data_IF_700044105492
#
_entry.id   IF_700044105492
#
_cell.length_a   1.000
_cell.length_b   1.000
_cell.length_c   1.000
_cell.angle_alpha   90.00
_cell.angle_beta   90.00
_cell.angle_gamma   90.00
#
_symmetry.space_group_name_H-M   'P 1'
#
loop_
_entity.id
_entity.type
_entity.pdbx_description
1 polymer ?
#
# COMPACT_ATOMS: atom_id res chain seq x y z
N UNK A 1 20.54 -14.49 -24.93
CA UNK A 1 20.39 -15.19 -23.92
C UNK A 1 18.68 -15.63 -24.06
N UNK A 2 18.56 -16.96 -23.93
CA UNK A 2 17.29 -17.35 -24.68
C UNK A 2 16.39 -17.09 -23.07
N UNK A 3 15.27 -16.51 -23.19
CA UNK A 3 14.16 -16.50 -22.40
C UNK A 3 13.07 -17.29 -21.96
N UNK A 4 12.95 -17.51 -23.41
CA UNK A 4 11.24 -18.60 -23.29
C UNK A 4 11.46 -18.62 -24.75
N UNK A 5 10.19 -19.54 -25.10
CA UNK A 5 9.81 -20.15 -26.18
C UNK A 5 8.32 -19.35 -26.50
N UNK A 6 7.81 -18.90 -27.53
CA UNK A 6 6.44 -18.12 -28.01
C UNK A 6 5.54 -19.29 -28.09
N UNK A 7 4.42 -19.43 -27.11
CA UNK A 7 3.77 -21.39 -27.15
C UNK A 7 2.36 -20.87 -28.55
N UNK A 8 2.31 -19.54 -29.01
CA UNK A 8 1.84 -19.55 -30.67
C UNK A 8 2.53 -20.01 -31.49
N UNK A 9 3.61 -19.19 -31.69
CA UNK A 9 4.59 -19.51 -33.28
C UNK A 9 5.53 -20.15 -32.67
N UNK A 10 6.15 -20.71 -31.74
CA UNK A 10 7.54 -21.42 -31.45
C UNK A 10 8.41 -21.04 -31.58
N UNK A 11 8.79 -19.68 -32.10
CA UNK A 11 9.74 -18.86 -32.35
C UNK A 11 10.70 -18.91 -30.98
N UNK A 12 11.54 -18.59 -30.59
CA UNK A 12 12.66 -18.24 -29.85
C UNK A 12 12.56 -17.05 -29.35
N UNK A 13 12.75 -16.61 -27.91
CA UNK A 13 12.32 -15.35 -27.35
C UNK A 13 13.83 -15.15 -26.89
N UNK A 14 14.41 -14.15 -27.41
CA UNK A 14 16.03 -13.37 -26.38
C UNK A 14 16.07 -12.40 -25.56
N UNK A 15 16.56 -13.01 -24.89
CA UNK A 15 16.31 -11.00 -23.87
C UNK A 15 16.88 -10.17 -24.24
N UNK A 16 17.90 -10.09 -24.68
CA UNK A 16 18.40 -9.29 -25.52
C UNK A 16 17.70 -8.60 -26.71
N UNK A 17 17.60 -9.53 -27.22
CA UNK A 17 16.30 -8.84 -28.63
C UNK A 17 14.79 -8.16 -27.75
N UNK A 18 14.30 -8.43 -26.76
CA UNK A 18 13.52 -7.49 -25.94
C UNK A 18 13.56 -6.24 -25.74
N UNK A 19 14.99 -6.42 -25.48
CA UNK A 19 15.97 -4.94 -25.01
C UNK A 19 16.91 -4.08 -25.85
N UNK A 20 16.54 -4.44 -27.31
CA UNK A 20 16.97 -3.40 -28.44
C UNK A 20 15.85 -2.01 -28.43
N UNK A 21 14.88 -2.27 -28.00
CA UNK A 21 13.92 -0.65 -28.06
C UNK A 21 14.08 -0.12 -26.62
N UNK A 22 13.76 1.35 -26.66
CA UNK A 22 14.28 1.92 -25.89
C UNK A 22 12.69 1.69 -24.96
N UNK A 23 11.81 2.30 -25.56
CA UNK A 23 10.75 1.98 -24.86
C UNK A 23 10.39 0.76 -24.13
N UNK A 24 10.69 -0.42 -24.66
CA UNK A 24 10.68 -2.05 -24.14
C UNK A 24 11.68 -1.79 -23.19
N UNK A 25 12.69 -1.32 -22.88
CA UNK A 25 13.94 -1.25 -21.91
C UNK A 25 13.20 -0.63 -21.04
N UNK A 26 12.69 0.65 -20.99
CA UNK A 26 11.99 1.31 -19.80
C UNK A 26 11.03 0.26 -19.27
N UNK A 27 10.11 -0.14 -20.20
CA UNK A 27 8.51 -0.65 -19.63
C UNK A 27 9.25 -1.95 -19.04
N UNK A 28 10.52 -2.83 -19.09
CA UNK A 28 10.88 -3.61 -18.10
C UNK A 28 11.28 -3.43 -16.58
N UNK A 29 11.55 -2.33 -17.40
CA UNK A 29 12.66 -1.61 -15.58
C UNK A 29 10.97 -1.36 -14.95
N UNK A 30 10.36 -0.82 -15.11
CA UNK A 30 9.06 -0.29 -14.36
C UNK A 30 8.63 -1.30 -13.97
N UNK A 31 8.23 -2.50 -14.62
CA UNK A 31 7.62 -3.55 -14.32
C UNK A 31 8.83 -4.37 -13.41
N UNK A 32 9.94 -4.57 -13.48
CA UNK A 32 10.78 -4.79 -12.49
C UNK A 32 10.70 -4.24 -11.02
N UNK A 33 10.41 -2.89 -11.02
CA UNK A 33 10.57 -2.00 -9.51
C UNK A 33 9.19 -2.36 -9.23
N UNK A 34 8.11 -2.90 -9.71
CA UNK A 34 6.61 -2.71 -8.88
C UNK A 34 6.62 -3.84 -8.04
N UNK A 35 6.65 -3.67 -6.93
CA UNK A 35 6.49 -4.51 -5.72
C UNK A 35 5.16 -5.24 -6.12
N UNK A 36 4.93 -6.75 -5.73
CA UNK A 36 3.82 -7.32 -5.37
C UNK A 36 2.86 -7.95 -6.68
N UNK A 37 2.12 -7.67 -6.54
CA UNK A 37 0.84 -8.26 -7.54
C UNK A 37 0.65 -7.08 -8.45
N UNK A 38 1.13 -5.93 -8.81
CA UNK A 38 0.93 -4.68 -9.08
C UNK A 38 1.95 -4.95 -10.46
N UNK A 39 2.63 -5.63 -10.93
CA UNK A 39 3.42 -5.60 -12.22
C UNK A 39 2.52 -6.45 -13.04
N UNK A 40 2.07 -7.56 -12.51
CA UNK A 40 1.43 -8.33 -13.28
C UNK A 40 -0.14 -7.86 -13.93
N UNK A 41 -0.76 -7.31 -13.04
CA UNK A 41 -2.08 -6.53 -12.62
C UNK A 41 -2.22 -5.77 -13.69
N UNK A 42 -0.70 -5.01 -13.75
CA UNK A 42 -0.98 -3.59 -15.03
C UNK A 42 -0.53 -4.07 -16.23
N UNK A 43 0.22 -5.27 -16.63
CA UNK A 43 0.74 -5.60 -17.49
C UNK A 43 -0.85 -6.68 -18.30
N UNK A 44 -1.55 -6.97 -17.24
CA UNK A 44 -2.70 -7.54 -17.71
C UNK A 44 -3.85 -6.45 -18.81
N UNK A 45 -3.86 -5.43 -17.57
CA UNK A 45 -4.21 -4.15 -17.91
C UNK A 45 -4.21 -3.48 -19.72
N UNK A 46 -3.07 -3.31 -19.58
CA UNK A 46 -2.45 -2.46 -21.07
C UNK A 46 -2.79 -3.46 -22.06
N UNK A 47 -2.78 -5.00 -21.75
CA UNK A 47 -3.12 -5.76 -22.71
C UNK A 47 -4.77 -5.60 -23.18
N UNK A 48 -5.53 -4.88 -22.30
CA UNK A 48 -7.06 -4.64 -22.90
C UNK A 48 -7.16 -3.08 -23.94
N UNK A 49 -5.70 -2.93 -24.32
CA UNK A 49 -5.59 -1.62 -25.13
C UNK A 49 -5.14 -2.19 -27.05
N UNK A 50 -4.68 -3.24 -26.81
CA UNK A 50 -4.19 -3.91 -28.30
C UNK A 50 -5.46 -4.05 -29.01
N UNK A 51 -5.37 -3.52 -29.96
CA UNK A 51 -5.88 -3.40 -31.67
C UNK A 51 -5.72 -4.91 -31.77
N UNK A 52 -7.29 -5.44 -32.69
CA UNK A 52 -7.37 -6.19 -33.03
C UNK A 52 -6.64 -6.86 -34.20
N UNK A 53 -6.49 -5.94 -35.46
CA UNK A 53 -5.66 -6.59 -35.99
C UNK A 53 -4.26 -5.85 -36.49
N UNK A 54 -3.39 -5.42 -35.14
CA UNK A 54 -1.87 -4.98 -34.79
C UNK A 54 -1.42 -4.71 -33.48
N UNK A 55 -0.03 -4.76 -33.45
CA UNK A 55 0.74 -4.70 -31.95
C UNK A 55 0.20 -3.70 -31.75
N UNK A 56 -0.15 -3.69 -30.06
CA UNK A 56 0.49 -2.56 -29.22
C UNK A 56 1.88 -2.11 -29.81
N UNK A 57 2.12 -1.01 -29.70
CA UNK A 57 3.66 -1.01 -30.02
C UNK A 57 3.86 -0.67 -28.11
N UNK A 58 5.33 -0.78 -28.08
CA UNK A 58 6.26 -0.37 -26.86
C UNK A 58 6.34 0.97 -26.42
N UNK A 59 6.42 1.47 -26.88
CA UNK A 59 6.15 3.25 -26.99
C UNK A 59 4.37 4.13 -26.30
N UNK A 60 3.52 3.40 -27.45
CA UNK A 60 2.14 3.26 -26.97
C UNK A 60 1.81 2.52 -25.41
N UNK A 61 2.34 1.53 -25.36
CA UNK A 61 2.22 0.74 -24.18
C UNK A 61 3.15 1.18 -22.87
N UNK A 62 4.44 1.98 -22.72
CA UNK A 62 4.66 2.51 -22.34
C UNK A 62 3.82 3.84 -21.47
N UNK A 63 3.73 4.37 -22.28
CA UNK A 63 3.05 5.84 -22.17
C UNK A 63 1.36 5.12 -21.23
N UNK A 64 0.49 4.48 -21.28
CA UNK A 64 -0.23 4.02 -20.93
C UNK A 64 0.30 3.10 -19.63
N UNK A 65 1.42 2.73 -19.11
CA UNK A 65 1.66 2.57 -17.75
C UNK A 65 2.08 3.61 -17.21
N UNK A 66 2.85 4.15 -18.02
CA UNK A 66 2.99 5.79 -17.13
C UNK A 66 1.76 6.15 -16.72
N UNK A 67 0.83 6.81 -17.71
CA UNK A 67 -0.22 7.30 -17.03
C UNK A 67 -1.05 6.63 -15.63
N UNK A 68 -1.42 5.61 -15.96
CA UNK A 68 -2.01 4.42 -14.71
C UNK A 68 -1.55 5.09 -13.97
N UNK A 69 0.17 4.75 -13.44
CA UNK A 69 1.23 5.28 -12.40
C UNK A 69 1.41 6.31 -11.57
N UNK A 70 0.93 7.39 -12.76
CA UNK A 70 1.00 8.96 -12.22
C UNK A 70 -0.66 9.09 -11.98
N UNK A 71 -1.60 7.91 -11.97
CA UNK A 71 -3.08 8.65 -11.73
C UNK A 71 -3.11 7.92 -10.08
N UNK A 72 -2.50 6.77 -10.01
CA UNK A 72 -2.37 6.05 -9.09
C UNK A 72 -0.81 5.14 -8.56
N UNK A 73 -0.38 5.49 -7.45
CA UNK A 73 0.14 4.72 -6.71
C UNK A 73 0.12 3.67 -6.51
N UNK A 74 1.53 2.46 -6.73
CA UNK A 74 1.37 1.20 -6.77
C UNK A 74 1.07 0.42 -4.92
N UNK A 75 -0.25 -0.63 -5.10
CA UNK A 75 -0.86 -0.59 -3.71
C UNK A 75 -1.40 -1.61 -4.42
N UNK A 76 -2.25 -2.67 -2.44
CA UNK A 76 -3.31 -3.32 -3.08
C UNK A 76 -4.78 -3.62 -3.71
N UNK A 77 -5.06 -1.97 -3.37
CA UNK A 77 -5.93 -1.03 -4.16
C UNK A 77 -5.59 -1.26 -5.95
N UNK A 78 -4.63 -0.37 -5.94
CA UNK A 78 -4.98 -0.75 -7.43
C UNK A 78 -4.14 -2.03 -7.99
N UNK A 79 -3.83 -3.01 -7.42
CA UNK A 79 -3.36 -4.20 -8.38
C UNK A 79 -5.36 -4.84 -8.47
N UNK A 80 -5.93 -4.73 -7.45
CA UNK A 80 -7.16 -5.17 -7.51
C UNK A 80 -8.44 -4.39 -8.73
N UNK A 81 -8.05 -2.97 -8.93
CA UNK A 81 -9.04 -2.42 -9.41
C UNK A 81 -8.54 -2.76 -11.17
N UNK A 82 -7.45 -3.19 -11.22
CA UNK A 82 -6.50 -3.40 -12.49
C UNK A 82 -7.10 -5.13 -12.81
N UNK A 83 -7.45 -5.89 -12.18
CA UNK A 83 -8.00 -6.98 -12.43
C UNK A 83 -9.03 -7.16 -12.48
N UNK A 84 -10.03 -6.43 -11.69
CA UNK A 84 -11.26 -6.86 -11.92
C UNK A 84 -11.75 -5.97 -13.19
N UNK A 85 -10.96 -4.73 -13.37
CA UNK A 85 -11.32 -3.90 -14.88
C UNK A 85 -10.70 -5.09 -15.97
N UNK A 86 -10.15 -5.43 -16.00
CA UNK A 86 -9.62 -6.83 -17.22
C UNK A 86 -10.26 -8.36 -16.93
N UNK A 87 -11.09 -8.25 -15.45
CA UNK A 87 -12.09 -10.04 -15.25
C UNK A 87 -13.26 -8.88 -16.50
N UNK A 88 -14.01 -7.81 -15.70
CA UNK A 88 -14.87 -7.27 -15.92
C UNK A 88 -15.04 -6.61 -17.45
N UNK A 89 -14.19 -6.60 -18.52
CA UNK A 89 -14.06 -6.28 -19.37
C UNK A 89 -13.99 -7.58 -20.41
N UNK A 90 -13.07 -8.53 -20.09
CA UNK A 90 -13.34 -9.83 -20.78
C UNK A 90 -14.05 -10.28 -20.75
N UNK A 91 -15.28 -10.40 -19.50
CA UNK A 91 -16.65 -10.98 -19.80
C UNK A 91 -17.39 -10.10 -20.18
N UNK A 92 -17.20 -8.85 -20.87
CA UNK A 92 -18.00 -8.65 -21.67
C UNK A 92 -17.66 -8.71 -22.98
N UNK A 93 -16.70 -8.99 -23.29
CA UNK A 93 -15.88 -9.73 -24.92
C UNK A 93 -16.94 -10.46 -25.10
N UNK A 94 -16.57 -11.96 -24.09
CA UNK A 94 -17.37 -13.04 -24.22
C UNK A 94 -18.78 -13.43 -24.61
N UNK A 95 -19.78 -12.28 -23.73
CA UNK A 95 -20.98 -11.78 -23.76
C UNK A 95 -21.11 -11.22 -24.92
N UNK A 96 -21.02 -10.15 -25.42
CA UNK A 96 -21.17 -8.76 -26.20
C UNK A 96 -20.44 -9.21 -27.86
N UNK A 97 -19.69 -10.42 -27.78
CA UNK A 97 -18.43 -10.72 -28.66
C UNK A 97 -17.51 -8.81 -29.22
N UNK A 98 -18.09 -8.15 -28.01
CA UNK A 98 -17.79 -6.80 -28.27
C UNK A 98 -15.97 -6.70 -27.72
N UNK A 99 -15.01 -7.05 -29.07
CA UNK A 99 -13.72 -7.06 -28.94
C UNK A 99 -12.55 -5.57 -29.10
N UNK A 100 -13.33 -4.69 -29.41
CA UNK A 100 -12.99 -3.07 -29.41
C UNK A 100 -11.87 -3.06 -28.24
N UNK A 101 -10.69 -2.52 -28.61
CA UNK A 101 -9.45 -2.02 -27.85
C UNK A 101 -10.21 -0.99 -26.61
N UNK A 102 -9.73 -0.46 -25.67
CA UNK A 102 -9.89 0.38 -24.97
C UNK A 102 -9.20 1.75 -25.49
N UNK A 103 -9.85 2.98 -25.29
CA UNK A 103 -9.39 3.95 -25.88
C UNK A 103 -8.54 4.97 -24.50
N UNK A 104 -8.75 4.88 -23.38
CA UNK A 104 -8.63 5.62 -22.22
C UNK A 104 -8.70 4.77 -21.04
N UNK A 105 -8.70 5.65 -19.70
CA UNK A 105 -8.60 4.94 -18.11
C UNK A 105 -9.45 5.04 -17.72
N UNK A 106 -11.06 5.63 -18.22
CA UNK A 106 -12.05 6.23 -17.60
C UNK A 106 -12.62 5.31 -16.91
N UNK A 107 -13.12 3.54 -17.14
CA UNK A 107 -13.10 2.22 -16.79
C UNK A 107 -12.51 2.37 -15.35
N UNK A 108 -11.56 2.23 -15.53
CA UNK A 108 -10.45 1.65 -14.19
C UNK A 108 -10.81 2.81 -13.07
N UNK A 109 -11.08 4.43 -13.71
CA UNK A 109 -11.22 5.27 -12.37
C UNK A 109 -12.45 5.00 -11.97
N UNK A 110 -13.66 4.30 -12.66
CA UNK A 110 -14.59 3.76 -11.94
C UNK A 110 -14.48 3.09 -11.03
N UNK A 111 -13.78 1.73 -11.56
CA UNK A 111 -13.37 0.88 -10.67
C UNK A 111 -12.72 0.98 -9.45
N UNK A 112 -12.09 1.53 -9.94
CA UNK A 112 -10.67 1.89 -8.32
C UNK A 112 -11.72 3.41 -7.45
N UNK A 113 -12.43 3.89 -7.87
CA UNK A 113 -13.43 4.62 -7.06
C UNK A 113 -13.96 3.69 -6.45
N UNK A 114 -15.00 2.83 -7.06
CA UNK A 114 -15.61 1.82 -6.07
C UNK A 114 -15.07 0.76 -5.40
N UNK A 115 -13.61 0.21 -5.47
CA UNK A 115 -13.09 -0.42 -5.03
C UNK A 115 -12.75 0.12 -3.72
N UNK A 116 -12.52 1.85 -3.81
CA UNK A 116 -11.77 2.35 -2.15
C UNK A 116 -12.33 1.77 -0.91
N UNK A 117 -13.05 1.56 -0.73
CA UNK A 117 -14.40 1.32 0.59
C UNK A 117 -14.02 -0.02 1.16
N UNK A 118 -13.62 -1.10 -0.08
CA UNK A 118 -13.01 -2.15 0.33
C UNK A 118 -11.27 -2.33 1.13
N UNK A 119 -10.85 -1.36 0.59
CA UNK A 119 -9.26 -1.06 1.34
C UNK A 119 -9.33 -0.06 2.13
N UNK A 120 -10.50 0.76 2.28
CA UNK A 120 -10.33 1.35 3.37
C UNK A 120 -9.78 1.03 4.74
N UNK A 121 -10.34 -0.37 5.48
CA UNK A 121 -10.17 -0.64 6.57
C UNK A 121 -8.76 -0.83 6.88
N UNK A 122 -7.48 -1.15 5.69
CA UNK A 122 -6.47 -1.83 5.96
C UNK A 122 -5.28 -0.90 6.67
N UNK A 123 -5.71 0.50 7.26
CA UNK A 123 -4.65 1.05 7.94
C UNK A 123 -4.46 1.36 8.75
N UNK A 124 -4.34 0.04 9.99
CA UNK A 124 -4.38 0.33 11.71
C UNK A 124 -2.64 0.46 11.79
N UNK A 125 -1.89 0.53 11.09
CA UNK A 125 -0.62 0.69 11.30
C UNK A 125 -0.19 2.40 12.20
N UNK A 126 -1.11 3.52 11.53
CA UNK A 126 -0.47 4.61 12.48
C UNK A 126 -1.75 4.32 14.03
N UNK A 127 -2.71 3.69 14.00
CA UNK A 127 -2.92 3.63 15.07
C UNK A 127 -2.53 2.51 16.11
N UNK A 128 -1.89 1.59 15.55
CA UNK A 128 -1.27 0.41 16.40
C UNK A 128 0.36 1.13 16.62
N UNK A 129 1.11 2.18 16.14
CA UNK A 129 1.89 3.02 16.53
C UNK A 129 1.61 3.55 17.30
N UNK A 130 0.38 4.74 17.49
CA UNK A 130 0.16 5.07 18.18
C UNK A 130 -0.46 4.94 19.83
N UNK A 131 -0.88 3.94 19.44
CA UNK A 131 -0.89 2.92 20.78
C UNK A 131 -0.07 2.79 21.72
N UNK A 132 0.71 2.07 20.51
CA UNK A 132 1.99 1.94 21.08
C UNK A 132 2.70 2.38 22.30
N UNK A 133 2.98 3.78 21.32
CA UNK A 133 3.41 4.52 21.77
C UNK A 133 2.94 5.50 23.44
N UNK A 134 1.95 5.60 23.38
CA UNK A 134 0.75 5.77 24.53
C UNK A 134 0.62 5.19 25.63
N UNK A 135 0.83 3.48 25.02
CA UNK A 135 0.93 2.87 26.37
C UNK A 135 2.24 2.69 26.85
N UNK A 136 3.41 2.97 26.15
CA UNK A 136 4.83 2.92 26.53
C UNK A 136 4.91 4.54 27.52
N UNK A 137 4.38 5.56 27.08
CA UNK A 137 4.19 6.58 28.12
C UNK A 137 3.88 6.33 29.10
N UNK A 138 2.58 5.65 29.44
CA UNK A 138 1.46 5.44 30.73
C UNK A 138 2.36 4.34 31.46
N UNK A 139 3.20 3.36 30.50
CA UNK A 139 3.90 2.28 31.35
C UNK A 139 5.13 3.07 32.40
N UNK A 140 5.68 3.97 31.43
CA UNK A 140 6.86 4.93 31.76
C UNK A 140 6.48 5.56 33.35
N UNK A 141 5.23 6.10 32.95
CA UNK A 141 4.32 7.14 34.20
C UNK A 141 4.13 6.25 35.49
N UNK A 142 3.31 4.93 35.02
CA UNK A 142 3.40 4.31 36.07
C UNK A 142 4.15 3.51 37.29
N UNK A 143 5.60 3.41 36.52
CA UNK A 143 7.04 3.43 36.50
C UNK A 143 7.41 4.20 37.67
N UNK A 144 7.14 5.23 37.59
CA UNK A 144 7.52 6.48 37.96
C UNK A 144 6.56 7.36 38.98
N UNK A 145 5.56 6.66 39.26
CA UNK A 145 4.63 7.07 40.16
C UNK A 145 5.03 5.60 41.04
N UNK A 146 5.10 4.42 40.88
CA UNK A 146 5.65 3.30 42.10
C UNK A 146 6.62 3.02 42.41
N UNK A 147 7.80 4.05 41.93
CA UNK A 147 9.05 4.72 42.14
C UNK A 147 8.80 5.02 43.59
N UNK A 148 8.23 6.34 43.41
CA UNK A 148 8.49 6.97 44.43
C UNK A 148 7.10 6.53 45.91
N UNK A 149 6.16 5.73 45.33
CA UNK A 149 5.24 5.30 46.02
C UNK A 149 5.97 4.60 47.43
N UNK A 150 7.29 3.89 46.88
CA UNK A 150 7.54 2.82 47.47
C UNK A 150 8.60 3.07 49.17
N UNK A 151 9.27 4.96 48.21
CA UNK A 151 9.74 5.57 49.23
C UNK A 151 8.63 5.82 50.09
N UNK A 152 7.35 6.75 49.68
CA UNK A 152 6.28 7.27 50.18
C UNK A 152 5.66 6.28 51.74
N UNK A 153 5.55 4.85 51.12
CA UNK A 153 5.67 4.20 52.48
C UNK A 153 6.02 3.91 53.42
N UNK A 154 7.54 4.02 53.02
CA UNK A 154 8.62 3.85 54.38
C UNK A 154 8.39 5.16 55.23
N UNK A 155 8.04 6.03 54.82
CA UNK A 155 7.93 7.82 55.33
C UNK A 155 9.16 8.17 55.33
N UNK A 156 9.61 8.10 54.16
CA UNK A 156 11.19 8.12 53.39
C UNK A 156 11.39 9.32 52.04
N UNK A 157 10.06 9.94 52.46
CA UNK A 157 9.74 10.90 50.67
C UNK A 157 11.17 12.14 50.72
N UNK A 158 11.99 12.51 51.91
CA UNK A 158 12.62 13.26 51.91
C UNK A 158 14.65 13.28 51.02
N UNK A 159 14.28 11.95 50.42
CA UNK A 159 15.57 11.17 49.84
C UNK A 159 15.18 11.38 48.21
N UNK A 160 13.58 11.67 47.85
CA UNK A 160 13.18 11.58 46.75
C UNK A 160 12.47 12.97 46.23
N UNK A 161 12.26 13.84 46.82
CA UNK A 161 11.92 15.47 46.51
C UNK A 161 12.40 16.29 45.70
N UNK A 162 13.56 16.02 45.04
CA UNK A 162 14.11 16.36 44.60
C UNK A 162 14.63 15.75 42.69
N UNK A 163 13.72 14.58 42.62
CA UNK A 163 13.79 13.43 41.75
C UNK A 163 12.11 14.19 40.46
N UNK A 164 12.40 14.19 39.51
CA UNK A 164 11.49 14.69 38.05
C UNK A 164 10.61 13.95 38.56
N UNK A 165 10.41 12.59 38.64
CA UNK A 165 9.22 11.52 39.31
C UNK A 165 8.70 12.21 40.20
N UNK A 166 8.89 12.60 40.99
CA UNK A 166 8.30 13.63 42.33
C UNK A 166 7.26 14.09 42.03
N UNK A 167 7.71 15.21 40.92
CA UNK A 167 6.26 15.93 40.61
C UNK A 167 5.50 15.47 39.73
N UNK A 168 5.30 14.07 39.06
CA UNK A 168 4.28 13.33 38.26
C UNK A 168 3.76 12.48 39.97
N UNK A 169 4.23 11.90 40.78
CA UNK A 169 3.36 11.48 41.90
C UNK A 169 2.70 12.33 42.59
N UNK A 170 3.19 13.95 42.62
CA UNK A 170 2.28 14.59 43.53
C UNK A 170 0.83 15.06 42.27
N UNK A 171 1.38 14.87 40.83
CA UNK A 171 -0.16 15.14 40.20
C UNK A 171 -0.90 13.75 40.52
N UNK A 172 -0.41 13.16 40.28
CA UNK A 172 -1.37 11.45 40.62
C UNK A 172 -1.83 11.51 42.19
N UNK A 173 -1.58 11.53 42.94
CA UNK A 173 -1.42 11.83 44.30
C UNK A 173 -3.26 12.93 44.20
N UNK A 174 -2.86 14.04 43.75
CA UNK A 174 -3.75 15.36 43.55
C UNK A 174 -4.93 14.73 43.10
N UNK A 175 -4.92 14.03 41.81
CA UNK A 175 -5.84 13.31 40.86
C UNK A 175 -6.59 12.03 41.75
N UNK A 176 -6.20 11.76 42.42
CA UNK A 176 -6.64 10.91 43.47
C UNK A 176 -7.64 11.11 44.51
N UNK A 177 -6.75 12.46 45.01
CA UNK A 177 -7.68 13.32 45.96
C UNK A 177 -8.92 13.42 45.27
N UNK A 178 -9.00 13.77 44.05
CA UNK A 178 -10.00 14.67 43.77
C UNK A 178 -11.30 14.03 43.14
N UNK A 179 -10.58 12.36 43.24
CA UNK A 179 -11.22 11.56 42.77
C UNK A 179 -12.24 10.86 43.62
N UNK A 180 -11.83 11.22 45.14
CA UNK A 180 -12.56 10.47 46.16
C UNK A 180 -13.34 11.61 47.10
N UNK A 181 -13.63 12.70 46.54
CA UNK A 181 -14.50 13.54 47.05
C UNK A 181 -15.66 14.04 46.16
N UNK A 182 -15.93 12.71 45.02
CA UNK A 182 -17.38 13.21 44.37
C UNK A 182 -18.14 12.17 44.81
#
# INVERSE_FOLDING_TARGET
MKLCRCPICHSDIHLDALLEDDAGREMLGLISNLGGRNARALVSYIGLFRPERSALSNGRALRLMKDVLEMYQPSPLLAHALNETVQAVMKNRRETRNIQALSNHNYLKKVYEGAKPLFAVVRNEGKAEMQSVAAQEEDKRMEAIQYIERYASVGQLQFVENMPEFTVWKAWKAEQEKGYVA
#
